data_IF_767372460165
#
_entry.id   IF_767372460165
#
_cell.length_a   1.000
_cell.length_b   1.000
_cell.length_c   1.000
_cell.angle_alpha   90.00
_cell.angle_beta   90.00
_cell.angle_gamma   90.00
#
_symmetry.space_group_name_H-M   'P 1'
#
loop_
_entity.id
_entity.type
_entity.pdbx_description
1 polymer ?
#
# COMPACT_ATOMS: atom_id res chain seq x y z
N UNK A 1 -29.14 -39.42 7.69
CA UNK A 1 -27.80 -39.54 6.77
C UNK A 1 -27.73 -38.42 5.66
N UNK A 2 -27.61 -37.22 5.58
CA UNK A 2 -27.26 -36.56 4.30
C UNK A 2 -26.34 -35.26 4.70
N UNK A 3 -25.09 -36.17 4.29
CA UNK A 3 -23.68 -35.82 4.03
C UNK A 3 -24.03 -33.82 3.40
N UNK A 4 -23.72 -32.91 4.25
CA UNK A 4 -23.79 -31.74 3.39
C UNK A 4 -22.32 -31.39 3.44
N UNK A 5 -21.82 -31.84 2.28
CA UNK A 5 -20.66 -31.41 1.86
C UNK A 5 -20.75 -29.46 0.90
N UNK A 6 -20.46 -28.94 2.07
CA UNK A 6 -20.27 -27.48 1.27
C UNK A 6 -18.85 -27.60 0.97
N UNK A 7 -18.52 -27.38 -0.35
CA UNK A 7 -17.62 -26.84 -1.29
C UNK A 7 -17.64 -25.36 -1.08
N UNK A 8 -16.42 -25.01 -0.54
CA UNK A 8 -15.88 -23.99 -0.65
C UNK A 8 -15.82 -23.23 -2.02
N UNK A 9 -16.75 -22.53 -2.40
CA UNK A 9 -16.41 -21.94 -3.38
C UNK A 9 -14.99 -21.18 -3.95
N UNK A 10 -13.83 -21.85 -4.86
CA UNK A 10 -12.84 -20.87 -4.87
C UNK A 10 -13.49 -19.75 -5.73
N UNK A 11 -12.94 -18.74 -5.16
CA UNK A 11 -13.54 -17.26 -5.49
C UNK A 11 -12.45 -17.46 -6.31
N UNK A 12 -12.51 -17.55 -7.74
CA UNK A 12 -11.90 -17.48 -9.12
C UNK A 12 -11.02 -15.96 -9.44
N UNK A 13 -11.14 -15.00 -8.89
CA UNK A 13 -10.97 -13.67 -8.54
C UNK A 13 -9.68 -13.64 -9.11
N UNK A 14 -9.65 -12.61 -10.30
CA UNK A 14 -8.09 -12.63 -11.00
C UNK A 14 -7.50 -12.15 -9.99
N UNK A 15 -6.32 -13.12 -9.43
CA UNK A 15 -5.72 -12.26 -8.18
C UNK A 15 -4.24 -10.83 -8.60
N UNK A 16 -4.91 -9.88 -8.87
CA UNK A 16 -4.37 -8.61 -9.53
C UNK A 16 -3.13 -8.06 -8.57
N UNK A 17 -3.37 -8.41 -7.41
CA UNK A 17 -2.75 -7.49 -6.41
C UNK A 17 -0.91 -8.41 -6.30
N UNK A 18 -1.28 -9.53 -6.36
CA UNK A 18 0.32 -10.64 -6.85
C UNK A 18 0.92 -10.27 -7.50
N UNK A 19 0.32 -9.86 -8.64
CA UNK A 19 0.80 -9.73 -10.29
C UNK A 19 1.22 -8.22 -9.92
N UNK A 20 1.23 -7.25 -9.26
CA UNK A 20 1.80 -6.06 -8.84
C UNK A 20 3.22 -5.88 -8.37
N UNK A 21 4.32 -5.56 -9.88
CA UNK A 21 5.67 -5.79 -9.01
C UNK A 21 6.08 -4.09 -9.01
N UNK A 22 5.35 -2.88 -9.61
CA UNK A 22 5.39 -2.02 -9.23
C UNK A 22 4.23 -0.52 -9.55
N UNK A 23 4.59 0.14 -9.53
CA UNK A 23 3.63 1.58 -9.83
C UNK A 23 3.33 1.81 -11.62
N UNK A 24 4.51 1.48 -12.23
CA UNK A 24 4.22 0.51 -14.06
C UNK A 24 3.12 -0.36 -14.36
N UNK A 25 2.75 -1.07 -12.91
CA UNK A 25 1.74 -2.15 -13.46
C UNK A 25 0.79 -1.50 -12.95
N UNK A 26 0.35 -1.24 -11.77
CA UNK A 26 -0.72 0.22 -11.27
C UNK A 26 -1.35 0.71 -12.60
N UNK A 27 -0.60 1.16 -13.80
CA UNK A 27 -0.52 2.09 -14.28
C UNK A 27 -1.32 1.76 -16.04
N UNK A 28 -0.70 0.27 -15.87
CA UNK A 28 -1.61 -0.35 -17.15
C UNK A 28 -2.64 -1.35 -16.84
N UNK A 29 -3.12 -1.03 -15.63
CA UNK A 29 -4.46 -1.63 -15.36
C UNK A 29 -5.41 -1.01 -16.34
N UNK A 30 -6.51 -2.23 -16.88
CA UNK A 30 -7.90 -0.77 -16.94
C UNK A 30 -8.44 -0.16 -15.81
N UNK A 31 -9.12 0.39 -16.78
CA UNK A 31 -10.29 1.04 -15.37
C UNK A 31 -11.13 0.37 -14.51
N UNK A 32 -11.69 -0.85 -15.61
CA UNK A 32 -12.62 -2.12 -15.00
C UNK A 32 -11.52 -3.00 -13.47
N UNK A 33 -10.73 -2.35 -13.59
CA UNK A 33 -9.82 -3.59 -12.51
C UNK A 33 -9.61 -2.67 -11.27
N UNK A 34 -9.72 -1.73 -11.07
CA UNK A 34 -9.41 -0.42 -9.95
C UNK A 34 -10.09 -0.67 -8.80
N UNK A 35 -11.72 -1.24 -9.07
CA UNK A 35 -12.48 -1.45 -8.14
C UNK A 35 -12.16 -3.01 -7.37
N UNK A 36 -12.19 -3.90 -8.17
CA UNK A 36 -11.32 -5.05 -8.05
C UNK A 36 -10.02 -4.99 -7.14
N UNK A 37 -9.25 -4.61 -7.47
CA UNK A 37 -7.70 -4.23 -7.11
C UNK A 37 -8.11 -3.39 -5.59
N UNK A 38 -8.87 -2.43 -5.65
CA UNK A 38 -9.22 -2.07 -4.28
C UNK A 38 -9.80 -2.92 -3.09
N UNK A 39 -10.74 -3.59 -3.46
CA UNK A 39 -11.65 -4.77 -2.81
C UNK A 39 -10.60 -5.93 -2.34
N UNK A 40 -9.37 -6.16 -3.42
CA UNK A 40 -8.38 -7.30 -2.93
C UNK A 40 -7.46 -6.58 -2.11
N UNK A 41 -7.25 -5.10 -2.33
CA UNK A 41 -6.38 -4.73 -1.24
C UNK A 41 -7.01 -4.55 0.28
N UNK A 42 -8.44 -4.31 0.35
CA UNK A 42 -9.29 -4.46 1.54
C UNK A 42 -8.68 -5.61 2.21
N UNK A 43 -9.31 -6.78 1.24
CA UNK A 43 -9.42 -8.09 2.15
C UNK A 43 -8.36 -8.37 2.72
N UNK A 44 -7.36 -8.27 1.77
CA UNK A 44 -5.85 -8.33 2.29
C UNK A 44 -5.38 -7.68 3.55
N UNK A 45 -5.32 -6.19 3.86
CA UNK A 45 -5.36 -5.75 4.87
C UNK A 45 -5.79 -5.95 6.57
N UNK A 46 -6.80 -6.54 6.31
CA UNK A 46 -8.26 -6.86 6.95
C UNK A 46 -7.50 -8.01 7.63
N UNK A 47 -7.31 -9.28 6.46
CA UNK A 47 -6.49 -10.38 6.89
C UNK A 47 -5.26 -10.32 7.77
N UNK A 48 -4.38 -9.19 7.08
CA UNK A 48 -3.14 -9.40 7.66
C UNK A 48 -2.72 -8.74 8.79
N UNK A 49 -3.65 -7.74 9.27
CA UNK A 49 -3.78 -6.91 10.22
C UNK A 49 -4.28 -7.63 11.69
N UNK A 50 -5.71 -8.23 11.25
CA UNK A 50 -5.99 -8.80 11.88
C UNK A 50 -4.92 -9.78 12.92
N UNK A 51 -3.90 -10.34 12.15
CA UNK A 51 -2.96 -11.46 12.33
C UNK A 51 -1.67 -10.54 13.44
N UNK A 52 -1.71 -9.50 12.58
CA UNK A 52 0.28 -8.36 12.94
C UNK A 52 -0.15 -7.23 13.91
N UNK A 53 -1.63 -6.62 13.70
CA UNK A 53 -1.83 -5.27 14.76
C UNK A 53 -1.72 -4.42 13.47
N UNK A 54 -1.90 -3.12 13.55
CA UNK A 54 -1.36 -2.27 12.92
C UNK A 54 -2.35 -1.29 12.46
N UNK A 55 -2.20 -0.28 11.90
CA UNK A 55 -3.36 1.12 11.64
C UNK A 55 -4.63 0.28 10.45
N UNK A 56 -5.31 -0.11 10.72
CA UNK A 56 -6.18 -0.75 9.97
C UNK A 56 -6.93 0.69 9.45
N UNK A 57 -7.56 1.05 10.26
CA UNK A 57 -8.93 2.50 9.77
C UNK A 57 -8.10 3.24 8.64
N UNK A 58 -7.06 4.23 9.21
CA UNK A 58 -6.65 5.02 8.30
C UNK A 58 -5.92 4.64 6.76
N UNK A 59 -5.74 2.91 6.85
CA UNK A 59 -4.92 2.39 5.40
C UNK A 59 -6.12 2.05 4.62
N UNK A 60 -7.48 1.45 5.31
CA UNK A 60 -8.41 1.46 4.63
C UNK A 60 -9.35 2.60 3.91
N UNK A 61 -9.57 3.73 4.99
CA UNK A 61 -9.69 5.14 4.09
C UNK A 61 -8.93 5.74 3.36
N UNK A 62 -7.50 5.17 2.46
CA UNK A 62 -7.01 5.69 1.42
C UNK A 62 -6.83 4.94 0.34
N UNK A 63 -7.10 3.64 0.37
CA UNK A 63 -7.10 2.85 -0.74
C UNK A 63 -7.59 3.12 -2.18
N UNK A 64 -8.41 4.18 -2.45
CA UNK A 64 -8.75 4.27 -3.93
C UNK A 64 -7.56 5.87 -4.27
N UNK A 65 -7.22 6.59 -2.87
CA UNK A 65 -6.83 7.63 -3.23
C UNK A 65 -5.33 7.11 -3.27
N UNK A 66 -5.09 6.21 -2.85
CA UNK A 66 -3.29 6.00 -3.12
C UNK A 66 -3.47 5.00 -4.43
N UNK A 67 -4.47 4.30 -4.89
CA UNK A 67 -4.41 3.60 -6.05
C UNK A 67 -4.36 4.93 -6.95
N UNK A 68 -5.41 5.90 -6.86
CA UNK A 68 -5.19 7.50 -7.65
C UNK A 68 -4.35 7.56 -8.02
N UNK A 69 -3.55 8.27 -6.70
CA UNK A 69 -2.16 9.13 -6.58
C UNK A 69 -1.16 8.19 -7.64
N UNK A 70 -0.88 6.31 -7.20
CA UNK A 70 -0.23 5.77 -8.48
C UNK A 70 -0.30 5.56 -10.16
N UNK A 71 -1.75 6.08 -10.64
CA UNK A 71 -1.93 6.22 -11.61
C UNK A 71 -1.19 7.10 -12.04
N UNK A 72 -1.52 8.63 -11.57
CA UNK A 72 -1.28 9.70 -11.90
C UNK A 72 0.39 10.43 -12.16
N UNK A 73 0.85 9.62 -10.53
CA UNK A 73 2.18 10.20 -10.82
C UNK A 73 3.28 8.80 -10.41
N UNK A 74 4.51 9.33 -10.58
CA UNK A 74 5.81 8.41 -11.16
C UNK A 74 6.86 8.38 -10.12
N UNK A 75 6.10 7.84 -8.94
CA UNK A 75 6.82 7.70 -8.05
C UNK A 75 8.01 6.91 -8.51
N UNK A 76 9.40 6.51 -8.05
CA UNK A 76 10.23 7.47 -6.78
C UNK A 76 9.97 8.67 -7.52
N UNK A 77 10.34 9.24 -8.72
CA UNK A 77 10.49 10.47 -9.39
C UNK A 77 9.33 11.77 -8.79
N UNK A 78 8.35 11.38 -8.58
CA UNK A 78 7.24 11.89 -7.92
C UNK A 78 7.37 11.48 -6.29
N UNK A 79 7.66 12.33 -5.63
CA UNK A 79 7.80 12.08 -4.02
C UNK A 79 6.17 12.20 -3.08
N UNK A 80 6.11 11.03 -2.78
CA UNK A 80 5.02 11.06 -1.43
C UNK A 80 5.29 11.52 -0.42
N UNK A 81 5.15 12.61 0.07
CA UNK A 81 5.83 13.11 1.87
C UNK A 81 3.83 12.76 2.70
N UNK A 82 4.62 11.39 3.22
CA UNK A 82 3.06 11.48 4.17
C UNK A 82 3.08 11.57 5.45
N UNK A 83 2.29 12.22 6.10
CA UNK A 83 2.38 12.57 7.45
C UNK A 83 2.04 11.69 8.46
N UNK A 84 2.85 11.36 9.55
CA UNK A 84 3.21 9.89 10.37
C UNK A 84 3.34 9.16 9.29
N UNK A 85 2.88 8.95 8.18
CA UNK A 85 3.27 7.46 7.52
C UNK A 85 2.66 6.75 7.74
N UNK A 86 1.63 6.24 9.02
CA UNK A 86 0.78 5.15 9.00
C UNK A 86 0.10 4.59 8.30
N UNK A 87 -0.53 5.35 7.28
CA UNK A 87 -1.71 5.01 6.38
C UNK A 87 -0.68 4.42 5.29
N UNK A 88 0.67 4.44 4.89
CA UNK A 88 1.38 3.87 4.04
C UNK A 88 1.25 2.60 3.54
N UNK A 89 0.35 1.76 4.17
CA UNK A 89 0.27 0.01 3.64
C UNK A 89 0.09 -0.08 2.47
N UNK A 90 -1.04 0.65 1.69
CA UNK A 90 -1.43 0.63 0.39
C UNK A 90 -0.33 0.93 -0.51
N UNK A 91 0.41 1.93 -0.24
CA UNK A 91 1.56 2.70 -0.62
C UNK A 91 2.85 1.25 -0.88
N UNK A 92 2.78 0.70 -0.03
CA UNK A 92 4.01 -0.68 0.15
C UNK A 92 3.30 -1.91 -0.86
N UNK A 93 2.05 -1.76 -0.42
CA UNK A 93 1.35 -3.03 -1.65
C UNK A 93 1.45 -2.54 -3.31
N UNK A 94 1.36 -1.63 -3.63
CA UNK A 94 1.51 -0.95 -4.78
C UNK A 94 3.08 -0.53 -5.64
N UNK A 95 3.63 -0.94 -4.37
CA UNK A 95 5.22 -1.07 -4.81
C UNK A 95 5.93 -1.66 -4.52
N UNK A 96 5.44 -2.79 -4.82
CA UNK A 96 6.11 -4.70 -4.53
C UNK A 96 6.43 -4.88 -3.51
N UNK A 97 5.48 -4.52 -2.54
CA UNK A 97 5.85 -5.19 -1.34
C UNK A 97 4.33 -6.19 -0.86
N UNK A 98 3.28 -6.22 -1.75
CA UNK A 98 2.15 -6.90 -1.65
C UNK A 98 2.20 -8.08 -0.65
N UNK A 99 3.50 -9.26 -1.36
CA UNK A 99 3.57 -10.47 -0.89
C UNK A 99 4.16 -10.03 0.70
N UNK A 100 4.96 -9.32 1.17
CA UNK A 100 5.34 -9.24 2.37
C UNK A 100 4.63 -8.49 3.67
N UNK A 101 3.15 -8.19 2.90
CA UNK A 101 2.56 -7.58 3.67
C UNK A 101 1.65 -8.17 5.19
N UNK A 102 1.97 -9.67 5.45
CA UNK A 102 1.92 -10.37 6.14
C UNK A 102 2.67 -10.44 7.30
N UNK A 103 3.83 -9.89 6.73
CA UNK A 103 5.45 -9.02 7.81
C UNK A 103 4.74 -8.32 8.76
N UNK A 104 3.82 -7.10 8.21
CA UNK A 104 4.15 -5.85 9.22
C UNK A 104 3.69 -5.74 10.28
N UNK A 105 5.09 -4.56 10.70
CA UNK A 105 5.02 -4.51 12.14
C UNK A 105 5.85 -5.56 12.95
N UNK A 106 6.51 -7.12 12.34
CA UNK A 106 6.60 -7.89 13.02
C UNK A 106 8.38 -7.86 13.03
N UNK A 107 9.34 -8.62 13.64
CA UNK A 107 10.48 -8.83 13.92
C UNK A 107 10.74 -8.81 12.50
N UNK A 108 11.86 -8.27 11.59
CA UNK A 108 12.71 -8.08 10.39
C UNK A 108 11.48 -8.15 9.41
N UNK A 109 10.27 -7.68 9.66
CA UNK A 109 9.32 -7.78 8.64
C UNK A 109 9.32 -6.20 8.38
N UNK A 110 8.03 -5.97 7.19
CA UNK A 110 7.88 -4.78 6.73
C UNK A 110 7.84 -3.49 8.34
N UNK A 111 8.59 -2.28 8.03
CA UNK A 111 7.92 -1.34 9.26
C UNK A 111 6.66 -0.62 9.06
N UNK A 112 6.31 -0.26 9.99
CA UNK A 112 4.40 -0.43 10.10
C UNK A 112 4.38 1.38 10.05
N UNK A 113 5.59 2.25 9.46
CA UNK A 113 5.42 3.49 8.67
C UNK A 113 6.87 3.52 7.86
N UNK A 114 6.38 4.28 6.74
CA UNK A 114 7.39 4.17 5.57
C UNK A 114 8.47 4.45 6.01
N UNK A 115 9.49 3.75 5.14
CA UNK A 115 10.80 3.58 5.51
C UNK A 115 11.55 3.85 4.38
N UNK A 116 12.72 4.76 4.01
CA UNK A 116 13.70 5.11 3.24
C UNK A 116 14.79 3.30 2.96
N UNK A 117 15.06 3.26 4.07
CA UNK A 117 15.85 1.90 3.68
C UNK A 117 15.23 0.72 3.70
N UNK A 118 13.61 1.00 3.15
CA UNK A 118 12.80 0.19 2.76
C UNK A 118 12.54 -0.41 1.51
N UNK A 119 12.61 0.88 0.35
CA UNK A 119 12.40 0.82 -1.00
C UNK A 119 12.94 2.58 -1.09
N UNK A 120 13.05 2.67 -2.19
CA UNK A 120 13.49 4.07 -2.80
C UNK A 120 11.81 4.77 -3.40
N UNK A 121 10.52 3.65 -3.11
CA UNK A 121 9.64 4.77 -3.09
C UNK A 121 8.94 5.22 -1.55
N UNK A 122 9.90 4.94 -0.68
CA UNK A 122 9.37 5.64 0.42
C UNK A 122 10.53 6.82 0.52
N UNK A 123 10.04 8.16 0.02
CA UNK A 123 11.09 9.14 0.05
C UNK A 123 11.21 9.95 1.09
N UNK A 124 9.97 9.80 2.34
CA UNK A 124 9.98 9.91 3.98
C UNK A 124 9.91 9.33 4.89
N UNK A 125 10.51 8.73 6.02
CA UNK A 125 9.97 7.88 7.34
C UNK A 125 9.96 8.67 8.12
N UNK A 126 8.78 9.13 8.54
CA UNK A 126 8.20 9.43 9.92
C UNK A 126 7.53 8.70 11.04
N UNK A 127 6.68 9.06 11.65
CA UNK A 127 5.98 8.59 12.92
C UNK A 127 5.63 9.68 13.63
N UNK A 128 6.28 10.72 13.43
CA UNK A 128 5.09 11.97 14.33
C UNK A 128 4.68 12.24 13.38
N UNK A 129 3.75 13.19 14.02
CA UNK A 129 2.39 14.16 12.94
C UNK A 129 3.12 15.52 13.23
N UNK A 130 2.93 16.49 11.89
CA UNK A 130 2.76 18.07 11.48
C UNK A 130 4.43 17.42 11.01
N UNK A 131 5.39 16.43 10.72
CA UNK A 131 6.76 17.01 9.80
C UNK A 131 6.58 16.80 8.49
N UNK A 132 5.40 16.23 8.23
CA UNK A 132 5.74 16.07 6.48
C UNK A 132 5.98 17.62 5.42
N UNK A 133 5.03 18.35 6.10
CA UNK A 133 5.13 19.70 5.41
C UNK A 133 6.67 20.46 5.18
N UNK A 134 6.90 20.39 6.63
CA UNK A 134 8.66 20.57 6.67
C UNK A 134 9.50 20.03 5.98
N UNK A 135 9.21 18.89 5.66
CA UNK A 135 10.04 17.92 4.82
C UNK A 135 9.50 17.96 3.34
N UNK A 136 8.05 18.39 3.12
CA UNK A 136 7.99 18.35 1.43
C UNK A 136 8.71 19.71 1.13
N UNK A 137 8.48 20.64 1.92
CA UNK A 137 9.37 22.23 1.93
C UNK A 137 10.79 22.07 1.39
N UNK A 138 11.56 21.45 2.26
CA UNK A 138 13.01 21.00 1.84
C UNK A 138 13.15 20.26 0.71
N UNK A 139 12.55 19.42 0.25
CA UNK A 139 12.67 18.52 -1.27
C UNK A 139 12.07 19.38 -2.31
N UNK A 140 11.41 20.38 -1.74
CA UNK A 140 10.94 21.27 -3.21
C UNK A 140 12.13 22.17 -3.41
N UNK A 141 12.42 22.72 -2.59
CA UNK A 141 14.01 23.73 -2.82
C UNK A 141 15.02 23.00 -2.98
N UNK A 142 15.74 21.65 -2.95
CA UNK A 142 16.69 21.46 -3.36
C UNK A 142 15.97 21.04 -5.07
N UNK A 143 15.08 20.78 -5.40
CA UNK A 143 14.64 20.97 -7.01
C UNK A 143 14.71 22.13 -7.53
N UNK A 144 14.61 23.18 -7.01
CA UNK A 144 14.44 24.72 -7.83
C UNK A 144 16.10 25.08 -7.68
N UNK A 145 16.97 24.40 -6.89
CA UNK A 145 18.44 25.04 -7.35
C UNK A 145 19.03 24.06 -8.34
#
# INVERSE_FOLDING_TARGET
MTSDSSNPQHDSGTDLLSGLQGPGDVKALADEQLEPLAAEIRKTLIRSLARTGGHLGPNLGVVELTIALHRVFNTPLDRFVMDVSHQGYVHKMLTGRAGQIDSIRQYEGLNGFLLRTESDHDCYGAGHAGTALSAALGMAQLRMG
#
